data_IF_373784931906
#
_entry.id   IF_373784931906
#
_cell.length_a   1.000
_cell.length_b   1.000
_cell.length_c   1.000
_cell.angle_alpha   90.00
_cell.angle_beta   90.00
_cell.angle_gamma   90.00
#
_symmetry.space_group_name_H-M   'P 1'
#
loop_
_entity.id
_entity.type
_entity.pdbx_description
1 polymer ?
#
# COMPACT_ATOMS: atom_id res chain seq x y z
N UNK A 1 18.06 -13.90 3.90
CA UNK A 1 16.35 -13.80 3.20
C UNK A 1 16.37 -13.45 1.93
N UNK A 2 15.57 -14.00 1.32
CA UNK A 2 15.63 -13.39 -0.53
C UNK A 2 14.47 -12.40 -0.24
N UNK A 3 14.33 -11.47 -0.86
CA UNK A 3 13.85 -10.08 -0.92
C UNK A 3 12.78 -10.49 -1.96
N UNK A 4 11.43 -10.12 -2.12
CA UNK A 4 10.54 -10.24 -2.87
C UNK A 4 10.26 -8.94 -3.37
N UNK A 5 10.95 -8.64 -4.54
CA UNK A 5 11.17 -7.54 -5.64
C UNK A 5 10.20 -7.43 -6.41
N UNK A 6 10.37 -7.92 -7.42
CA UNK A 6 9.83 -8.15 -8.60
C UNK A 6 8.44 -8.04 -8.45
N UNK A 7 7.86 -9.13 -7.55
CA UNK A 7 6.25 -9.00 -7.33
C UNK A 7 5.47 -7.40 -6.83
N UNK A 8 6.98 -7.37 -5.31
CA UNK A 8 5.93 -6.17 -4.49
C UNK A 8 6.34 -4.82 -5.63
N UNK A 9 7.24 -4.69 -6.68
CA UNK A 9 7.23 -3.56 -7.47
C UNK A 9 5.48 -3.40 -7.99
N UNK A 10 5.31 -4.90 -8.80
CA UNK A 10 4.26 -5.24 -9.46
C UNK A 10 2.88 -4.78 -8.91
N UNK A 11 3.09 -5.36 -7.69
CA UNK A 11 1.03 -5.55 -6.72
C UNK A 11 1.52 -3.75 -6.15
N UNK A 12 2.41 -3.18 -6.01
CA UNK A 12 3.07 -1.72 -5.27
C UNK A 12 2.20 -0.97 -6.39
N UNK A 13 2.60 -0.78 -7.73
CA UNK A 13 2.27 -0.01 -8.71
C UNK A 13 0.36 -0.17 -8.86
N UNK A 14 -0.14 -1.73 -9.15
CA UNK A 14 -1.55 -1.78 -9.51
C UNK A 14 -2.24 -0.79 -8.01
N UNK A 15 -1.93 -0.87 -6.64
CA UNK A 15 -2.32 -1.02 -5.50
C UNK A 15 -1.80 1.08 -5.45
N UNK A 16 -1.21 1.53 -6.00
CA UNK A 16 -0.57 2.80 -5.85
C UNK A 16 -1.54 3.80 -6.70
N UNK A 17 -1.78 2.74 -8.32
CA UNK A 17 -2.62 3.50 -9.31
C UNK A 17 -3.92 3.41 -8.92
N UNK A 18 -4.16 2.68 -7.81
CA UNK A 18 -6.08 2.16 -7.17
C UNK A 18 -5.96 3.33 -6.59
N UNK A 19 -5.42 3.53 -5.19
CA UNK A 19 -5.36 4.84 -4.69
C UNK A 19 -5.25 6.00 -5.46
N UNK A 20 -4.32 6.35 -6.29
CA UNK A 20 -4.78 7.89 -7.25
C UNK A 20 -5.64 7.79 -7.88
N UNK A 21 -6.81 6.49 -8.24
CA UNK A 21 -8.13 6.56 -9.00
C UNK A 21 -8.85 6.84 -7.85
N UNK A 22 -8.42 6.17 -6.51
CA UNK A 22 -10.07 6.71 -5.40
C UNK A 22 -9.49 8.54 -4.55
N UNK A 23 -8.31 8.42 -4.89
CA UNK A 23 -8.10 10.25 -4.53
C UNK A 23 -8.67 10.97 -5.39
N UNK A 24 -8.63 10.82 -6.87
CA UNK A 24 -9.41 11.60 -7.75
C UNK A 24 -10.98 11.41 -8.26
N UNK A 25 -11.28 10.32 -7.61
CA UNK A 25 -12.73 10.28 -7.42
C UNK A 25 -13.33 10.97 -6.01
N UNK A 26 -12.57 11.21 -4.86
CA UNK A 26 -13.00 12.05 -3.83
C UNK A 26 -12.77 13.20 -3.85
N UNK A 27 -11.38 13.91 -4.40
CA UNK A 27 -11.33 15.14 -5.01
C UNK A 27 -11.44 16.05 -5.80
N UNK A 28 -12.35 15.13 -6.77
CA UNK A 28 -13.02 15.79 -7.99
C UNK A 28 -11.62 16.51 -8.80
N UNK A 29 -12.10 17.26 -10.06
CA UNK A 29 -11.39 17.46 -11.11
C UNK A 29 -10.31 18.74 -10.47
N UNK A 30 -8.98 18.87 -10.67
CA UNK A 30 -8.56 19.90 -10.31
C UNK A 30 -7.05 19.34 -10.08
N UNK A 31 -5.81 20.05 -9.93
CA UNK A 31 -4.54 19.93 -9.48
C UNK A 31 -4.18 19.59 -8.22
N UNK A 32 -5.43 19.83 -7.44
CA UNK A 32 -4.96 19.43 -5.85
C UNK A 32 -4.83 18.04 -5.77
N UNK A 33 -6.20 17.37 -6.32
CA UNK A 33 -5.65 15.90 -6.21
C UNK A 33 -4.29 14.87 -6.41
N UNK A 34 -4.00 15.72 -8.04
CA UNK A 34 -2.63 15.20 -8.01
C UNK A 34 -1.43 15.08 -6.74
N UNK A 35 -1.48 16.30 -6.30
CA UNK A 35 -0.82 16.42 -5.19
C UNK A 35 -0.87 15.87 -3.88
N UNK A 36 -2.10 15.24 -3.61
CA UNK A 36 -2.29 14.30 -2.81
C UNK A 36 -2.15 12.95 -3.07
N UNK A 37 -2.42 12.63 -4.54
CA UNK A 37 -2.30 11.37 -5.09
C UNK A 37 -0.28 11.13 -4.58
N UNK A 38 0.32 12.23 -5.19
CA UNK A 38 2.00 12.12 -5.12
C UNK A 38 2.56 11.88 -3.93
N UNK A 39 1.34 12.22 -3.05
CA UNK A 39 2.12 12.24 -1.03
C UNK A 39 1.50 10.73 -0.81
N UNK A 40 0.26 9.93 -1.34
CA UNK A 40 -0.52 8.84 -0.85
C UNK A 40 -0.06 7.69 -1.41
N UNK A 41 0.58 7.83 -2.96
CA UNK A 41 1.00 6.47 -3.63
C UNK A 41 2.40 5.51 -2.84
N UNK A 42 3.27 6.62 -2.54
CA UNK A 42 4.06 5.68 -1.81
C UNK A 42 4.23 5.51 -0.57
N UNK A 43 3.03 5.73 0.07
CA UNK A 43 2.64 5.15 1.71
C UNK A 43 2.06 3.72 0.91
N UNK A 44 1.07 3.65 -0.03
CA UNK A 44 0.47 2.47 -0.47
C UNK A 44 1.64 1.74 -0.90
N UNK A 45 2.76 2.25 -1.30
CA UNK A 45 3.43 1.20 -2.22
C UNK A 45 4.35 0.72 -1.13
N UNK A 46 4.76 1.33 -0.20
CA UNK A 46 5.40 0.73 0.85
C UNK A 46 5.11 -0.11 1.64
N UNK A 47 3.99 -0.23 2.18
CA UNK A 47 2.77 -0.92 2.65
C UNK A 47 2.82 -2.25 2.16
N UNK A 48 2.88 -2.00 0.56
CA UNK A 48 3.21 -3.41 -0.12
C UNK A 48 4.71 -4.17 -0.07
N UNK A 49 5.31 -3.35 0.03
CA UNK A 49 6.89 -3.95 -0.10
C UNK A 49 7.26 -4.71 0.86
N UNK A 50 6.50 -3.55 2.33
CA UNK A 50 7.20 -4.41 3.50
C UNK A 50 6.25 -5.34 4.05
N UNK A 51 4.93 -5.75 3.45
CA UNK A 51 4.00 -6.84 3.79
C UNK A 51 4.22 -8.18 3.09
N UNK A 52 5.22 -7.88 2.14
CA UNK A 52 5.65 -8.98 1.16
C UNK A 52 7.08 -9.02 1.20
N UNK A 53 7.52 -8.54 2.02
CA UNK A 53 8.85 -8.79 2.97
C UNK A 53 8.94 -8.64 4.30
N UNK A 54 7.93 -8.91 5.11
CA UNK A 54 8.24 -9.36 6.59
C UNK A 54 9.30 -9.86 7.20
N UNK A 55 9.79 -10.93 6.99
CA UNK A 55 10.73 -11.68 7.36
C UNK A 55 12.34 -10.92 7.61
N UNK A 56 12.14 -10.04 6.06
CA UNK A 56 13.14 -9.11 6.12
C UNK A 56 13.42 -7.93 6.70
N UNK A 57 11.71 -7.01 7.04
CA UNK A 57 11.70 -6.15 7.92
C UNK A 57 11.98 -6.22 9.30
N UNK A 58 11.56 -7.66 9.78
CA UNK A 58 11.59 -7.81 11.59
C UNK A 58 13.03 -8.29 11.44
N UNK A 59 14.29 -9.02 10.66
CA UNK A 59 15.07 -8.66 10.82
C UNK A 59 16.02 -7.56 10.95
N UNK A 60 15.61 -6.56 9.85
CA UNK A 60 16.31 -5.31 9.94
C UNK A 60 15.97 -4.45 10.79
N UNK A 61 15.18 -4.66 11.84
CA UNK A 61 14.22 -3.91 12.94
C UNK A 61 14.73 -4.57 14.36
N UNK A 62 15.24 -5.40 13.98
CA UNK A 62 15.48 -6.37 15.20
C UNK A 62 14.24 -6.21 16.14
N UNK A 63 12.94 -6.96 15.48
CA UNK A 63 11.67 -6.54 16.24
C UNK A 63 11.34 -7.95 16.77
N UNK A 64 10.89 -8.49 17.88
CA UNK A 64 10.22 -9.79 18.68
C UNK A 64 9.23 -10.36 17.41
N UNK A 65 9.61 -11.47 17.66
CA UNK A 65 8.68 -12.47 16.93
C UNK A 65 7.23 -12.28 16.78
N UNK A 66 6.93 -11.33 16.35
CA UNK A 66 5.21 -10.98 16.66
C UNK A 66 4.02 -11.67 15.54
N UNK A 67 5.08 -12.84 14.90
CA UNK A 67 4.20 -13.43 13.74
C UNK A 67 3.90 -12.24 12.36
N UNK A 68 4.01 -13.31 11.04
CA UNK A 68 4.02 -12.48 10.24
C UNK A 68 2.50 -11.45 10.07
N UNK A 69 1.83 -12.11 10.15
CA UNK A 69 -0.08 -11.34 10.26
C UNK A 69 0.34 -9.40 11.46
N UNK A 70 0.80 -10.09 12.69
CA UNK A 70 0.76 -8.94 13.26
C UNK A 70 1.42 -7.85 12.74
N UNK A 71 2.55 -7.91 12.11
CA UNK A 71 3.62 -7.63 11.62
C UNK A 71 2.98 -6.44 10.46
N UNK A 72 2.09 -7.39 8.97
CA UNK A 72 1.24 -6.76 7.97
C UNK A 72 0.41 -6.30 8.86
N UNK A 73 -0.46 -6.63 9.62
CA UNK A 73 -1.65 -5.63 10.40
C UNK A 73 -1.25 -4.26 10.68
N UNK A 74 -0.25 -4.29 11.88
CA UNK A 74 0.46 -3.03 12.04
C UNK A 74 1.07 -2.05 11.10
N UNK A 75 1.40 -2.79 10.04
CA UNK A 75 2.06 -2.02 8.91
C UNK A 75 0.71 -0.94 7.98
N UNK A 76 -0.20 -2.13 7.76
CA UNK A 76 -0.80 -1.17 7.00
C UNK A 76 -1.81 -0.43 7.42
N UNK A 77 -2.34 -0.79 8.87
CA UNK A 77 -3.58 0.24 9.98
C UNK A 77 -2.30 1.75 9.86
N UNK A 78 -0.45 1.89 10.21
CA UNK A 78 -0.01 2.78 10.29
C UNK A 78 -0.30 3.61 9.42
N UNK A 79 0.03 2.83 8.25
CA UNK A 79 -0.02 3.49 6.55
C UNK A 79 -0.96 4.47 6.24
N UNK A 80 -2.45 3.24 6.72
CA UNK A 80 -3.98 4.25 6.28
C UNK A 80 -3.73 5.26 7.40
N UNK A 81 -3.17 5.12 8.28
CA UNK A 81 -3.52 6.43 9.01
C UNK A 81 -2.61 7.52 8.85
N UNK A 82 -1.37 7.08 8.13
CA UNK A 82 -0.59 8.46 7.35
C UNK A 82 -1.15 8.87 6.58
N UNK A 83 -1.92 8.30 5.33
CA UNK A 83 -2.38 8.29 4.01
C UNK A 83 -3.47 9.24 4.46
N UNK A 84 -4.90 9.07 5.84
CA UNK A 84 -5.93 9.94 6.31
C UNK A 84 -5.35 11.05 6.70
N UNK A 85 -3.99 11.21 7.23
CA UNK A 85 -3.34 12.40 7.72
C UNK A 85 -2.77 13.34 6.54
N UNK A 86 -2.20 12.41 5.80
CA UNK A 86 -1.63 13.59 4.51
C UNK A 86 -2.98 13.97 3.48
N UNK A 87 -4.22 13.38 3.41
CA UNK A 87 -5.62 13.92 3.00
C UNK A 87 -5.84 15.03 3.97
N UNK A 88 -5.15 14.86 5.17
CA UNK A 88 -6.01 16.49 5.76
C UNK A 88 -5.24 17.30 5.68
N UNK A 89 -4.01 17.38 5.45
CA UNK A 89 -3.03 18.44 4.97
C UNK A 89 -3.20 18.84 4.25
N UNK A 90 -3.76 18.04 3.22
CA UNK A 90 -3.69 18.58 1.46
C UNK A 90 -4.94 18.91 0.81
N UNK A 91 -6.10 18.95 1.20
CA UNK A 91 -7.30 18.82 0.97
C UNK A 91 -7.99 20.33 0.86
N UNK A 92 -8.82 21.06 0.28
CA UNK A 92 -9.43 21.98 0.77
C UNK A 92 -10.07 22.00 1.54
N UNK A 93 -10.90 22.75 2.47
CA UNK A 93 -11.61 22.70 3.10
C UNK A 93 -13.03 21.84 3.13
N UNK A 94 -12.60 21.04 3.78
CA UNK A 94 -14.39 19.75 3.32
C UNK A 94 -14.52 18.84 2.26
N UNK A 95 -13.58 19.06 1.75
CA UNK A 95 -12.74 17.53 0.36
C UNK A 95 -11.56 16.58 1.20
N UNK A 96 -12.61 15.46 1.68
CA UNK A 96 -11.64 14.74 2.35
C UNK A 96 -11.38 13.02 1.23
N UNK A 97 -10.58 12.49 1.70
CA UNK A 97 -10.64 11.12 1.06
C UNK A 97 -11.36 10.71 1.91
N UNK A 98 -12.48 9.87 1.44
CA UNK A 98 -13.30 8.52 2.01
C UNK A 98 -12.60 7.65 2.77
N UNK A 99 -13.36 7.51 4.11
CA UNK A 99 -12.55 6.25 5.26
C UNK A 99 -12.39 5.38 4.50
N UNK A 100 -13.57 4.92 3.48
CA UNK A 100 -14.27 3.41 2.73
C UNK A 100 -12.57 2.99 1.82
N UNK A 101 -12.28 4.22 0.84
CA UNK A 101 -11.21 4.17 0.03
C UNK A 101 -9.92 3.76 1.37
N UNK A 102 -9.92 4.55 2.13
CA UNK A 102 -8.31 4.12 2.94
C UNK A 102 -8.44 2.61 3.54
N UNK A 103 -9.26 2.56 4.04
CA UNK A 103 -9.98 0.58 4.09
C UNK A 103 -9.69 0.04 3.01
N UNK A 104 -10.02 0.20 2.22
CA UNK A 104 -9.99 -0.72 0.89
C UNK A 104 -8.72 -0.95 0.58
N UNK A 105 -7.93 0.22 0.24
CA UNK A 105 -6.32 0.25 0.13
C UNK A 105 -5.52 -0.68 1.34
N UNK A 106 -6.05 0.10 2.42
CA UNK A 106 -5.26 -0.97 3.46
C UNK A 106 -5.05 -2.43 4.03
N UNK A 107 -6.40 -3.03 3.19
CA UNK A 107 -6.64 -4.12 3.02
C UNK A 107 -6.11 -4.67 1.60
N UNK A 108 -5.96 -4.13 0.84
CA UNK A 108 -5.51 -4.41 -0.27
C UNK A 108 -3.85 -4.42 0.01
N UNK A 109 -3.25 -3.75 0.72
CA UNK A 109 -1.98 -3.63 1.58
C UNK A 109 -1.40 -5.02 2.04
N UNK A 110 -2.40 -4.93 3.28
CA UNK A 110 -2.43 -5.87 3.96
C UNK A 110 -2.55 -7.49 3.24
N UNK A 111 -3.27 -7.47 2.09
CA UNK A 111 -3.55 -8.93 1.23
C UNK A 111 -2.61 -9.33 0.16
N UNK A 112 -1.01 -7.89 -0.10
CA UNK A 112 -0.61 -8.22 -1.28
C UNK A 112 0.02 -9.29 -1.27
N UNK A 113 0.84 -9.94 -0.13
CA UNK A 113 1.10 -11.44 -0.64
C UNK A 113 0.25 -12.40 -0.68
N UNK A 114 -0.78 -12.15 -0.13
CA UNK A 114 -1.74 -13.76 -0.49
C UNK A 114 -2.47 -13.28 -1.74
N UNK A 115 -2.85 -12.04 -2.12
CA UNK A 115 -2.79 -11.51 -3.59
C UNK A 115 -1.82 -12.24 -4.87
N UNK A 116 -0.68 -12.03 -4.39
CA UNK A 116 0.63 -12.36 -5.63
C UNK A 116 0.15 -14.39 -5.20
N UNK A 117 0.04 -14.83 -3.90
CA UNK A 117 0.80 -16.31 -3.63
C UNK A 117 -0.62 -17.19 -4.83
N UNK A 118 -1.94 -16.67 -4.42
CA UNK A 118 -2.92 -17.16 -5.00
C UNK A 118 -3.36 -17.32 -6.29
N UNK A 119 -3.51 -15.71 -6.94
CA UNK A 119 -3.69 -15.09 -8.05
C UNK A 119 -2.82 -14.88 -9.24
N UNK A 120 -1.79 -13.84 -8.91
CA UNK A 120 -0.62 -13.47 -9.89
C UNK A 120 0.02 -14.27 -10.27
N UNK A 121 1.07 -15.24 -8.56
CA UNK A 121 1.88 -15.88 -9.17
C UNK A 121 2.04 -17.15 -10.55
N UNK A 122 0.62 -17.55 -10.41
CA UNK A 122 0.19 -18.71 -11.35
C UNK A 122 0.52 -17.89 -12.71
N UNK A 123 -0.04 -16.62 -12.96
CA UNK A 123 -0.38 -15.97 -14.11
C UNK A 123 0.39 -15.44 -14.64
N UNK A 124 1.59 -14.73 -14.21
CA UNK A 124 2.63 -13.80 -14.61
C UNK A 124 4.11 -13.96 -13.72
N UNK A 125 3.88 -14.81 -13.05
CA UNK A 125 5.00 -14.86 -12.08
C UNK A 125 6.59 -15.50 -13.08
N UNK A 126 6.44 -16.83 -13.87
CA UNK A 126 7.30 -16.61 -15.11
C UNK A 126 7.89 -15.45 -15.71
N UNK A 127 7.40 -14.45 -15.77
CA UNK A 127 7.36 -13.23 -16.66
C UNK A 127 8.19 -11.95 -15.69
N UNK A 128 8.52 -12.54 -14.24
CA UNK A 128 8.41 -11.49 -13.36
C UNK A 128 9.82 -11.88 -12.75
N UNK A 129 11.13 -11.45 -13.37
CA UNK A 129 12.19 -11.30 -12.47
C UNK A 129 12.58 -10.85 -10.87
N UNK A 130 12.82 -12.33 -9.88
CA UNK A 130 13.01 -11.99 -8.42
C UNK A 130 14.04 -10.66 -8.42
#
# INVERSE_FOLDING_TARGET
MELVIGPAIVIGIIIALIEMHFVHIDEGVGRVWIKHAWHSMPFAFMGVFINMNVPFVVELLSLPDVGQIGVQAAVSLLLMIKMAGAASIGGQRGIHEKWVHILIIGALMFGSHYIWEFFLEALIGQYIPF
#
